data_IF_181160983803
#
_entry.id   IF_181160983803
#
_cell.length_a   1.000
_cell.length_b   1.000
_cell.length_c   1.000
_cell.angle_alpha   90.00
_cell.angle_beta   90.00
_cell.angle_gamma   90.00
#
_symmetry.space_group_name_H-M   'P 1'
#
loop_
_entity.id
_entity.type
_entity.pdbx_description
1 polymer ?
#
# COMPACT_ATOMS: atom_id res chain seq x y z
N UNK A 1 0.30 9.60 7.44
CA UNK A 1 0.30 10.01 6.78
C UNK A 1 -0.38 11.50 6.24
N UNK A 2 0.40 11.91 5.12
CA UNK A 2 -0.35 13.29 5.39
C UNK A 2 -1.10 14.06 3.79
N UNK A 3 -1.79 14.97 3.49
CA UNK A 3 -3.04 15.17 3.03
C UNK A 3 -2.40 14.95 1.41
N UNK A 4 -1.85 15.87 1.14
CA UNK A 4 -0.71 15.47 -0.07
C UNK A 4 -0.74 14.32 -0.45
N UNK A 5 0.06 13.45 0.10
CA UNK A 5 0.44 11.70 -0.43
C UNK A 5 -0.86 11.19 -0.10
N UNK A 6 -1.99 11.37 0.55
CA UNK A 6 -3.46 10.46 0.38
C UNK A 6 -4.13 11.14 -0.83
N UNK A 7 -3.74 12.39 -1.09
CA UNK A 7 -4.38 12.76 -2.58
C UNK A 7 -3.85 12.07 -3.80
N UNK A 8 -2.43 12.29 -3.37
CA UNK A 8 -1.58 11.62 -4.79
C UNK A 8 -2.00 9.71 -4.64
N UNK A 9 -2.35 8.74 -3.85
CA UNK A 9 -3.11 7.97 -3.84
C UNK A 9 -4.37 7.20 -4.48
N UNK A 10 -5.17 8.72 -3.70
CA UNK A 10 -6.45 8.18 -4.27
C UNK A 10 -6.56 8.68 -5.98
N UNK A 11 -5.72 10.01 -6.43
CA UNK A 11 -5.80 10.04 -7.77
C UNK A 11 -4.98 9.10 -8.48
N UNK A 12 -4.16 8.65 -8.47
CA UNK A 12 -3.58 7.22 -8.81
C UNK A 12 -4.25 5.94 -9.11
N UNK A 13 -5.44 5.87 -8.07
CA UNK A 13 -5.96 4.62 -7.85
C UNK A 13 -7.29 5.16 -8.54
N UNK A 14 -7.57 6.50 -8.65
CA UNK A 14 -8.66 6.97 -9.67
C UNK A 14 -9.12 5.59 -10.50
N UNK A 15 -8.95 5.56 -11.49
CA UNK A 15 -9.11 3.97 -12.29
C UNK A 15 -9.66 3.39 -11.79
N UNK A 16 -9.11 2.80 -10.26
CA UNK A 16 -9.75 1.49 -9.93
C UNK A 16 -10.67 1.66 -8.91
N UNK A 17 -10.74 2.85 -8.43
CA UNK A 17 -12.03 3.29 -7.56
C UNK A 17 -13.31 3.61 -8.30
N UNK A 18 -13.97 2.52 -9.00
CA UNK A 18 -14.69 3.04 -9.66
C UNK A 18 -16.13 2.70 -8.83
N UNK A 19 -17.33 3.60 -8.84
CA UNK A 19 -18.61 3.82 -7.71
C UNK A 19 -18.95 2.20 -8.00
N UNK A 20 -20.00 1.39 -6.97
CA UNK A 20 -20.40 0.85 -7.25
C UNK A 20 -19.85 -0.98 -6.87
N UNK A 21 -18.55 -1.43 -6.37
CA UNK A 21 -18.20 -2.38 -6.46
C UNK A 21 -17.21 -2.59 -5.07
N UNK A 22 -18.42 -2.92 -3.79
CA UNK A 22 -17.54 -2.69 -2.65
C UNK A 22 -16.45 -3.61 -2.42
N UNK A 23 -16.11 -4.51 -2.76
CA UNK A 23 -14.64 -5.14 -3.21
C UNK A 23 -13.57 -4.28 -3.14
N UNK A 24 -14.01 -3.21 -4.11
CA UNK A 24 -12.50 -2.36 -4.45
C UNK A 24 -12.11 -1.17 -3.41
N UNK A 25 -13.36 -0.81 -2.78
CA UNK A 25 -13.14 -0.18 -1.76
C UNK A 25 -12.64 -0.63 -0.31
N UNK A 26 -13.47 -1.59 -0.51
CA UNK A 26 -11.93 -2.58 0.64
C UNK A 26 -11.07 -2.61 0.72
N UNK A 27 -10.54 -3.30 -0.68
CA UNK A 27 -9.27 -3.06 -1.30
C UNK A 27 -8.18 -1.31 -0.89
N UNK A 28 -8.75 -0.75 -1.91
CA UNK A 28 -8.38 0.96 -1.36
C UNK A 28 -8.31 1.63 0.09
N UNK A 29 -9.11 0.98 1.10
CA UNK A 29 -8.95 1.04 2.65
C UNK A 29 -7.93 0.11 2.88
N UNK A 30 -7.81 -0.74 2.50
CA UNK A 30 -6.41 -1.79 2.80
C UNK A 30 -5.13 -1.03 2.71
N UNK A 31 -4.71 -0.90 1.12
CA UNK A 31 -3.89 -0.13 0.55
C UNK A 31 -3.29 1.26 1.40
N UNK A 32 -4.33 1.78 2.16
CA UNK A 32 -4.17 3.46 2.80
C UNK A 32 -3.50 2.66 4.45
N UNK A 33 -3.89 1.64 4.71
CA UNK A 33 -3.60 1.17 5.92
C UNK A 33 -2.43 0.97 6.21
N UNK A 34 -1.96 0.23 5.01
CA UNK A 34 -0.66 -0.49 4.44
C UNK A 34 0.58 0.94 4.83
N UNK A 35 0.22 1.54 3.67
CA UNK A 35 0.49 2.93 3.67
C UNK A 35 0.85 3.53 4.81
N UNK A 36 -0.35 3.42 5.94
CA UNK A 36 -0.19 4.42 6.71
C UNK A 36 0.86 3.81 8.18
N UNK A 37 0.79 2.43 7.94
CA UNK A 37 1.80 2.04 9.22
C UNK A 37 3.53 2.10 8.89
N UNK A 38 3.71 1.65 7.29
CA UNK A 38 4.74 1.84 6.61
C UNK A 38 5.17 3.15 6.97
N UNK A 39 4.24 4.50 6.76
CA UNK A 39 4.84 5.84 7.38
C UNK A 39 4.92 6.08 8.82
N UNK A 40 4.15 5.41 9.43
CA UNK A 40 4.04 5.37 10.94
C UNK A 40 5.32 4.88 11.74
N UNK A 41 5.90 3.32 11.14
CA UNK A 41 6.97 2.79 11.62
C UNK A 41 8.25 3.62 11.30
N UNK A 42 8.51 3.85 10.04
CA UNK A 42 9.61 4.44 9.03
C UNK A 42 9.16 6.40 8.67
N UNK A 43 9.30 6.82 9.85
CA UNK A 43 9.31 8.43 10.04
C UNK A 43 10.40 9.24 9.09
N UNK A 44 11.55 8.76 9.16
CA UNK A 44 12.46 9.63 8.06
C UNK A 44 11.96 8.96 6.98
N UNK A 45 11.20 8.96 6.09
CA UNK A 45 10.63 8.52 4.58
C UNK A 45 9.98 9.51 4.62
N UNK A 46 9.31 11.01 5.23
CA UNK A 46 8.67 12.37 4.96
C UNK A 46 7.22 11.84 4.32
N UNK A 47 7.17 10.39 4.52
CA UNK A 47 5.59 10.22 4.12
C UNK A 47 5.63 10.59 2.51
N UNK A 48 6.79 10.26 1.93
CA UNK A 48 6.97 10.20 0.14
C UNK A 48 6.67 8.66 -0.13
N UNK A 49 5.80 8.61 -1.22
CA UNK A 49 5.76 7.07 -1.95
C UNK A 49 6.97 6.71 -2.24
N UNK A 50 7.68 7.92 -3.07
CA UNK A 50 8.89 7.39 -3.87
C UNK A 50 10.06 6.75 -2.79
N UNK A 51 9.91 7.09 -1.61
CA UNK A 51 10.61 6.62 -0.72
C UNK A 51 10.51 5.17 0.12
N UNK A 52 9.40 4.28 -0.19
CA UNK A 52 8.58 3.06 0.00
C UNK A 52 9.92 2.12 -0.83
N UNK A 53 10.53 1.22 -0.49
CA UNK A 53 11.25 0.59 -1.15
C UNK A 53 10.80 -0.65 -0.53
N UNK A 54 11.85 -1.60 -1.15
CA UNK A 54 11.82 -2.91 -0.33
C UNK A 54 11.98 -3.25 0.96
N UNK A 55 12.59 -2.37 1.90
CA UNK A 55 13.32 -3.06 2.80
C UNK A 55 11.48 -2.28 3.57
N UNK A 56 11.16 -1.48 3.43
CA UNK A 56 9.72 -1.08 4.13
C UNK A 56 8.77 -1.79 4.10
N UNK A 57 8.38 -2.30 2.88
CA UNK A 57 7.57 -3.49 2.10
C UNK A 57 7.84 -4.65 2.66
N UNK A 58 9.33 -5.06 3.26
CA UNK A 58 9.34 -6.53 4.54
C UNK A 58 8.81 -6.07 5.60
N UNK A 59 9.61 -4.91 6.40
CA UNK A 59 9.12 -4.24 7.49
C UNK A 59 7.75 -4.73 7.74
N UNK A 60 6.90 -4.07 6.56
CA UNK A 60 5.43 -4.27 6.84
C UNK A 60 5.10 -5.93 6.81
N UNK A 61 5.18 -6.44 6.32
CA UNK A 61 4.95 -7.99 6.04
C UNK A 61 5.58 -8.75 7.48
N UNK A 62 6.82 -8.19 8.38
CA UNK A 62 6.94 -8.79 9.29
C UNK A 62 6.40 -8.01 10.78
N UNK A 63 5.67 -7.43 10.50
CA UNK A 63 4.51 -6.61 11.26
C UNK A 63 3.30 -7.65 11.29
N UNK A 64 2.80 -7.48 9.83
CA UNK A 64 1.51 -7.99 9.56
C UNK A 64 1.84 -9.69 10.06
N UNK A 65 2.44 -10.23 10.26
CA UNK A 65 3.19 -11.73 10.48
C UNK A 65 1.96 -12.57 10.84
N UNK A 66 1.10 -11.67 11.80
CA UNK A 66 -0.18 -12.98 12.40
C UNK A 66 -1.05 -12.93 12.05
N UNK A 67 -1.36 -12.13 10.41
CA UNK A 67 -2.42 -12.57 9.56
C UNK A 67 -2.70 -13.35 8.69
N UNK A 68 -3.94 -14.17 8.37
CA UNK A 68 -4.05 -15.49 7.60
C UNK A 68 -3.30 -14.91 6.36
N UNK A 69 -3.22 -16.09 5.88
CA UNK A 69 -2.39 -16.26 4.77
C UNK A 69 -3.11 -15.25 2.92
N UNK A 70 -4.57 -15.81 3.54
CA UNK A 70 -5.72 -14.70 2.59
C UNK A 70 -5.44 -13.23 2.46
N UNK A 71 -6.01 -12.47 3.85
CA UNK A 71 -5.63 -11.65 3.96
C UNK A 71 -3.76 -10.94 3.22
N UNK A 72 -2.95 -11.81 3.58
CA UNK A 72 -1.48 -11.00 3.06
C UNK A 72 -1.58 -11.28 1.81
N UNK A 73 -2.42 -12.05 0.96
CA UNK A 73 -2.55 -12.03 -0.68
C UNK A 73 -3.59 -10.91 -1.18
N UNK A 74 -3.86 -10.49 -0.67
CA UNK A 74 -5.19 -9.67 -0.89
C UNK A 74 -4.09 -8.31 -0.51
N UNK A 75 -3.76 -7.71 0.41
CA UNK A 75 -2.78 -6.45 0.83
C UNK A 75 -1.99 -6.79 -0.14
N UNK A 76 -1.08 -7.89 -1.00
CA UNK A 76 -0.14 -7.70 -1.73
C UNK A 76 -0.42 -7.37 -3.19
N UNK A 77 -1.65 -8.01 -3.25
CA UNK A 77 -2.58 -7.47 -4.74
C UNK A 77 -3.10 -6.48 -4.74
N UNK A 78 -3.05 -5.49 -4.24
CA UNK A 78 -3.55 -4.31 -4.28
C UNK A 78 -2.29 -3.47 -3.92
N UNK A 79 -1.60 -3.76 -3.06
CA UNK A 79 0.04 -3.27 -3.35
C UNK A 79 0.88 -3.06 -4.23
N UNK A 80 0.77 -3.85 -5.10
CA UNK A 80 1.33 -4.84 -6.09
C UNK A 80 0.74 -3.54 -7.28
N UNK A 81 -0.26 -3.76 -7.47
CA UNK A 81 -1.21 -3.09 -8.24
C UNK A 81 -0.71 -1.91 -8.24
N UNK A 82 -0.83 -0.78 -7.10
CA UNK A 82 -0.41 0.24 -6.87
C UNK A 82 0.69 0.62 -6.85
N UNK A 83 2.03 -0.30 -6.62
CA UNK A 83 3.42 0.18 -7.18
C UNK A 83 3.62 0.31 -8.93
N UNK A 84 2.57 -0.84 -9.71
CA UNK A 84 2.85 -0.47 -10.75
C UNK A 84 2.03 0.79 -11.63
N UNK A 85 1.17 1.14 -11.20
CA UNK A 85 0.33 2.10 -11.44
C UNK A 85 0.81 3.24 -11.59
N UNK A 86 1.17 3.37 -10.01
CA UNK A 86 2.31 4.68 -9.82
C UNK A 86 3.60 5.09 -10.08
N UNK A 87 4.12 3.54 -11.13
CA UNK A 87 5.46 3.48 -11.46
C UNK A 87 6.21 3.66 -10.41
N UNK A 88 6.09 3.05 -8.96
CA UNK A 88 7.42 3.49 -8.47
C UNK A 88 8.35 2.35 -8.38
N UNK A 89 9.48 2.74 -7.73
CA UNK A 89 10.90 2.16 -8.14
C UNK A 89 11.03 0.95 -7.65
N UNK A 90 11.07 -0.71 -8.12
CA UNK A 90 11.26 -1.71 -7.43
C UNK A 90 10.22 -2.75 -7.46
N UNK A 91 10.26 -3.97 -7.17
CA UNK A 91 8.88 -4.66 -6.90
C UNK A 91 8.46 -4.93 -5.88
N UNK A 92 7.47 -5.47 -5.64
CA UNK A 92 7.12 -5.97 -4.04
C UNK A 92 7.08 -7.16 -3.18
N UNK A 93 7.72 -7.01 -2.58
CA UNK A 93 8.02 -8.55 -2.03
C UNK A 93 7.02 -9.19 -1.86
N UNK A 94 6.49 -10.53 -2.39
CA UNK A 94 5.56 -10.98 -1.80
C UNK A 94 5.64 -11.57 -0.12
N UNK A 95 4.51 -11.18 0.63
CA UNK A 95 4.27 -11.93 1.98
C UNK A 95 5.17 -13.07 2.24
N UNK A 96 5.96 -13.58 3.24
CA UNK A 96 6.25 -14.70 3.76
C UNK A 96 5.22 -15.84 4.80
#
# INVERSE_FOLDING_TARGET
MNRDTRKQVLTTMAFYNKKGIPFRAKQMKRLMMILEDIFEHEAYLGEQLSRIGRKQIIGYWKRTQHESKQTRKEKYAILALFFNTAQLAGKVPKPH
#
